data_IF_389069173438
#
_entry.id   IF_389069173438
#
_cell.length_a   1.000
_cell.length_b   1.000
_cell.length_c   1.000
_cell.angle_alpha   90.00
_cell.angle_beta   90.00
_cell.angle_gamma   90.00
#
_symmetry.space_group_name_H-M   'P 1'
#
loop_
_entity.id
_entity.type
_entity.pdbx_description
1 polymer ?
#
# COMPACT_ATOMS: atom_id res chain seq x y z
N UNK A 1 -29.42 -24.86 -2.03
CA UNK A 1 -29.21 -24.14 -1.07
C UNK A 1 -27.83 -24.34 -0.15
N UNK A 2 -27.97 -25.51 0.43
CA UNK A 2 -26.87 -26.37 1.09
C UNK A 2 -25.10 -26.07 0.54
N UNK A 3 -24.51 -26.67 -0.38
CA UNK A 3 -23.56 -26.25 -1.42
C UNK A 3 -23.29 -24.72 -1.59
N UNK A 4 -24.37 -23.20 -1.16
CA UNK A 4 -23.93 -22.02 -1.39
C UNK A 4 -23.58 -22.10 -0.01
N UNK A 5 -24.14 -22.18 0.94
CA UNK A 5 -23.98 -22.18 2.25
C UNK A 5 -22.46 -22.68 2.55
N UNK A 6 -22.09 -23.97 2.59
CA UNK A 6 -21.13 -24.59 2.19
C UNK A 6 -19.74 -23.38 2.11
N UNK A 7 -20.22 -23.03 0.91
CA UNK A 7 -19.13 -22.35 -0.32
C UNK A 7 -18.68 -21.14 0.90
N UNK A 8 -19.51 -20.56 1.48
CA UNK A 8 -19.55 -19.13 2.40
C UNK A 8 -18.61 -19.65 3.80
N UNK A 9 -19.32 -20.60 4.24
CA UNK A 9 -18.51 -21.47 5.37
C UNK A 9 -17.23 -21.46 5.28
N UNK A 10 -16.65 -22.04 3.80
CA UNK A 10 -15.71 -22.49 3.80
C UNK A 10 -14.15 -21.40 3.40
N UNK A 11 -15.10 -20.43 2.56
CA UNK A 11 -14.26 -19.26 3.07
C UNK A 11 -13.82 -18.51 3.73
N UNK A 12 -14.84 -18.52 4.87
CA UNK A 12 -14.79 -17.63 6.18
C UNK A 12 -13.83 -18.20 7.56
N UNK A 13 -13.62 -19.80 7.05
CA UNK A 13 -13.05 -20.90 8.01
C UNK A 13 -11.85 -21.39 7.30
N UNK A 14 -11.77 -21.54 5.76
CA UNK A 14 -9.93 -22.07 5.36
C UNK A 14 -9.64 -20.42 5.01
N UNK A 15 -8.32 -20.61 5.82
CA UNK A 15 -7.64 -19.30 5.11
C UNK A 15 -6.71 -19.89 4.01
N UNK A 16 -6.78 -19.39 2.58
CA UNK A 16 -6.41 -20.02 1.15
C UNK A 16 -4.80 -19.11 1.02
N UNK A 17 -4.81 -17.81 1.94
CA UNK A 17 -4.06 -17.33 1.68
C UNK A 17 -3.37 -16.93 2.79
N UNK A 18 -1.71 -16.51 3.11
CA UNK A 18 -1.17 -16.15 3.78
C UNK A 18 -1.91 -15.08 4.42
N UNK A 19 -2.21 -13.49 3.58
CA UNK A 19 -2.76 -12.59 4.26
C UNK A 19 -4.56 -13.07 4.14
N UNK A 20 -5.02 -13.10 5.67
CA UNK A 20 -6.47 -13.23 6.56
C UNK A 20 -7.32 -12.37 5.03
N UNK A 21 -6.63 -11.21 4.99
CA UNK A 21 -7.94 -10.12 4.32
C UNK A 21 -7.96 -10.84 2.86
N UNK A 22 -7.35 -11.42 2.21
CA UNK A 22 -7.14 -12.02 0.75
C UNK A 22 -8.42 -13.05 0.77
N UNK A 23 -8.81 -13.64 1.44
CA UNK A 23 -10.11 -14.17 1.17
C UNK A 23 -11.34 -13.77 0.91
N UNK A 24 -11.73 -12.48 1.33
CA UNK A 24 -12.39 -11.55 0.93
C UNK A 24 -12.77 -11.77 -0.68
N UNK A 25 -11.44 -12.19 -1.18
CA UNK A 25 -11.69 -12.04 -2.60
C UNK A 25 -12.45 -12.91 -3.75
N UNK A 26 -12.52 -14.00 -2.76
CA UNK A 26 -13.86 -14.96 -2.47
C UNK A 26 -15.49 -14.87 -2.70
N UNK A 27 -15.41 -13.86 -2.02
CA UNK A 27 -16.85 -13.56 -1.99
C UNK A 27 -17.15 -12.35 -2.25
N UNK A 28 -16.19 -11.44 -2.96
CA UNK A 28 -16.25 -10.50 -4.86
C UNK A 28 -17.19 -11.31 -5.59
N UNK A 29 -16.82 -12.78 -6.06
CA UNK A 29 -17.18 -13.37 -7.15
C UNK A 29 -18.66 -14.34 -6.31
N UNK A 30 -19.05 -14.47 -5.68
CA UNK A 30 -20.23 -14.72 -4.67
C UNK A 30 -21.05 -13.36 -4.77
N UNK A 31 -20.34 -12.35 -4.68
CA UNK A 31 -21.60 -11.13 -4.29
C UNK A 31 -21.64 -10.92 -5.83
N UNK A 32 -21.07 -10.68 -6.68
CA UNK A 32 -21.28 -10.49 -8.34
C UNK A 32 -22.38 -11.43 -8.74
N UNK A 33 -22.40 -13.05 -8.24
CA UNK A 33 -23.59 -13.80 -8.48
C UNK A 33 -24.76 -13.61 -7.94
N UNK A 34 -24.59 -13.34 -6.63
CA UNK A 34 -25.71 -13.02 -6.03
C UNK A 34 -26.52 -11.74 -6.41
N UNK A 35 -25.65 -10.65 -7.23
CA UNK A 35 -26.29 -9.17 -7.44
C UNK A 35 -26.93 -9.44 -9.13
N UNK A 36 -26.39 -10.81 -9.83
CA UNK A 36 -27.30 -11.11 -11.01
C UNK A 36 -28.82 -11.31 -10.81
N UNK A 37 -28.83 -12.77 -9.65
CA UNK A 37 -29.76 -13.67 -8.80
C UNK A 37 -30.99 -12.35 -8.43
N UNK A 38 -30.31 -11.12 -7.72
CA UNK A 38 -30.96 -10.50 -7.33
C UNK A 38 -31.95 -9.35 -8.41
N UNK A 39 -30.90 -9.19 -9.08
CA UNK A 39 -31.52 -8.26 -10.48
C UNK A 39 -32.80 -9.07 -11.15
N UNK A 40 -32.59 -10.45 -11.33
CA UNK A 40 -33.67 -11.39 -11.68
C UNK A 40 -34.46 -11.64 -10.87
N UNK A 41 -34.44 -11.53 -9.64
CA UNK A 41 -35.50 -11.35 -8.75
C UNK A 41 -36.47 -10.11 -8.45
N UNK A 42 -35.77 -9.01 -8.51
CA UNK A 42 -36.23 -7.76 -8.53
C UNK A 42 -37.35 -7.67 -9.82
N UNK A 43 -36.59 -7.82 -11.23
CA UNK A 43 -37.45 -8.06 -12.29
C UNK A 43 -38.81 -9.17 -12.41
N UNK A 44 -38.50 -10.11 -12.04
CA UNK A 44 -39.66 -10.65 -12.19
C UNK A 44 -40.65 -10.20 -10.97
N UNK A 45 -40.20 -10.22 -9.72
CA UNK A 45 -41.27 -9.21 -8.87
C UNK A 45 -42.49 -8.13 -8.95
N UNK A 46 -41.46 -7.15 -9.98
CA UNK A 46 -42.09 -5.55 -10.55
C UNK A 46 -42.54 -6.30 -12.00
N UNK A 47 -42.37 -7.48 -12.82
CA UNK A 47 -43.08 -8.25 -13.81
C UNK A 47 -44.54 -8.29 -13.49
N UNK A 48 -45.13 -8.93 -12.34
CA UNK A 48 -46.16 -8.40 -11.66
C UNK A 48 -47.34 -7.05 -11.82
N UNK A 49 -46.31 -6.14 -11.66
CA UNK A 49 -47.30 -4.59 -11.30
C UNK A 49 -47.60 -4.26 -12.33
N UNK A 50 -49.33 -4.36 -13.01
CA UNK A 50 -49.51 -3.50 -13.99
C UNK A 50 -49.32 -2.44 -14.30
N UNK A 51 -49.19 -1.89 -12.95
CA UNK A 51 -49.35 -0.29 -13.55
C UNK A 51 -47.55 0.22 -13.48
N UNK A 52 -47.60 0.66 -15.11
CA UNK A 52 -45.96 0.57 -15.56
C UNK A 52 -45.37 2.11 -14.35
N UNK A 53 -46.20 3.04 -14.00
CA UNK A 53 -45.30 4.26 -13.21
C UNK A 53 -45.19 3.52 -12.25
N UNK A 54 -45.87 2.77 -11.45
CA UNK A 54 -45.47 2.20 -10.00
C UNK A 54 -44.41 1.04 -10.25
N UNK A 55 -44.33 0.04 -10.65
CA UNK A 55 -43.44 -0.53 -11.71
C UNK A 55 -41.94 -0.12 -11.45
N UNK A 56 -41.90 1.46 -12.58
CA UNK A 56 -40.62 1.64 -12.71
C UNK A 56 -40.33 2.60 -11.35
N UNK A 57 -40.97 2.94 -10.79
CA UNK A 57 -40.91 3.71 -9.16
C UNK A 57 -40.53 3.04 -8.23
N UNK A 58 -40.92 1.67 -8.16
CA UNK A 58 -40.58 0.54 -7.27
C UNK A 58 -39.24 -0.33 -7.58
N UNK A 59 -38.88 -0.27 -8.85
CA UNK A 59 -37.44 -1.04 -8.84
C UNK A 59 -36.57 0.12 -8.94
N UNK A 60 -36.77 1.35 -9.32
CA UNK A 60 -35.77 2.39 -9.28
C UNK A 60 -35.25 2.73 -7.50
N UNK A 61 -36.69 2.64 -6.76
CA UNK A 61 -36.58 2.73 -5.77
C UNK A 61 -35.58 1.26 -4.67
N UNK A 62 -35.86 0.58 -5.39
CA UNK A 62 -35.18 -0.80 -5.19
C UNK A 62 -33.51 -0.99 -5.38
N UNK A 63 -33.08 -0.48 -6.67
CA UNK A 63 -31.88 0.04 -7.23
C UNK A 63 -31.08 0.53 -6.13
N UNK A 64 -31.58 1.91 -5.99
CA UNK A 64 -30.99 3.03 -5.45
C UNK A 64 -30.78 2.36 -4.18
N UNK A 65 -31.94 2.07 -3.50
CA UNK A 65 -31.54 1.54 -1.81
C UNK A 65 -30.09 0.23 -2.02
N UNK A 66 -30.02 -0.15 -2.69
CA UNK A 66 -28.97 -1.29 -3.18
C UNK A 66 -27.80 -1.04 -3.48
N UNK A 67 -27.55 0.44 -4.19
CA UNK A 67 -26.33 0.96 -4.84
C UNK A 67 -26.23 2.27 -3.49
N UNK A 68 -27.33 2.43 -2.75
CA UNK A 68 -27.14 4.01 -2.18
C UNK A 68 -25.72 4.19 -1.02
N UNK A 69 -25.42 2.69 -0.55
CA UNK A 69 -23.85 2.60 -0.22
C UNK A 69 -22.91 2.90 -1.05
N UNK A 70 -22.79 2.39 -1.92
CA UNK A 70 -22.13 2.67 -3.01
C UNK A 70 -21.59 4.21 -4.06
N UNK A 71 -22.95 4.58 -3.97
CA UNK A 71 -22.59 6.06 -4.22
C UNK A 71 -22.46 6.94 -3.26
N UNK A 72 -22.44 6.66 -1.67
CA UNK A 72 -21.63 7.32 -0.85
C UNK A 72 -20.30 7.19 -0.67
N UNK A 73 -19.52 6.15 -0.70
CA UNK A 73 -18.69 5.82 -0.78
C UNK A 73 -18.00 6.58 -2.09
N UNK A 74 -18.63 6.68 -3.28
CA UNK A 74 -17.89 7.47 -4.15
C UNK A 74 -17.91 8.78 -3.99
N UNK A 75 -18.98 9.19 -3.53
CA UNK A 75 -19.35 10.53 -3.42
C UNK A 75 -17.73 11.18 -1.90
N UNK A 76 -18.29 10.08 -1.08
CA UNK A 76 -16.58 10.47 0.14
C UNK A 76 -15.68 10.98 -0.79
N UNK A 77 -14.74 9.95 -1.90
CA UNK A 77 -14.22 9.81 -2.34
C UNK A 77 -13.63 10.88 -3.39
N UNK A 78 -14.79 10.98 -4.28
CA UNK A 78 -14.29 12.39 -4.57
C UNK A 78 -14.28 13.35 -3.81
N UNK A 79 -15.25 13.92 -2.65
CA UNK A 79 -15.29 15.05 -1.64
C UNK A 79 -13.80 15.26 -0.82
N UNK A 80 -12.76 13.51 -0.93
CA UNK A 80 -11.61 13.91 -0.02
C UNK A 80 -10.58 14.55 -0.72
N UNK A 81 -9.74 15.13 -0.03
CA UNK A 81 -8.73 15.81 -0.43
C UNK A 81 -7.34 14.93 0.39
N UNK A 82 -6.71 13.42 -0.74
CA UNK A 82 -5.69 12.49 -0.33
C UNK A 82 -5.18 13.04 -1.26
N UNK A 83 -3.80 13.53 -0.44
CA UNK A 83 -2.02 13.21 -1.04
C UNK A 83 -1.88 12.48 -0.27
N UNK A 84 -1.01 11.59 -1.57
CA UNK A 84 0.00 10.73 -0.96
C UNK A 84 1.24 11.16 -0.72
N UNK A 85 1.50 11.94 -1.60
CA UNK A 85 3.33 12.77 -1.63
C UNK A 85 2.71 14.05 -1.70
N UNK A 86 4.14 14.64 -0.95
CA UNK A 86 4.28 15.83 -0.60
C UNK A 86 4.91 16.21 -1.59
N UNK A 87 5.19 17.96 -2.12
CA UNK A 87 6.25 18.42 -2.54
C UNK A 87 7.30 18.42 -2.24
N UNK A 88 7.73 18.21 -0.99
CA UNK A 88 9.22 17.64 -0.86
C UNK A 88 9.12 16.30 -1.31
N UNK A 89 8.41 15.64 -1.24
CA UNK A 89 8.66 13.86 -1.81
C UNK A 89 8.95 13.80 -3.34
N UNK A 90 8.02 14.71 -3.95
CA UNK A 90 8.46 14.96 -5.51
C UNK A 90 9.76 15.65 -5.76
N UNK A 91 10.03 16.84 -5.27
CA UNK A 91 11.31 17.28 -5.19
C UNK A 91 12.72 16.13 -5.18
N UNK A 92 12.67 15.58 -4.01
CA UNK A 92 13.47 14.92 -3.77
C UNK A 92 13.57 13.45 -4.53
N UNK A 93 12.42 12.65 -4.86
CA UNK A 93 12.77 11.87 -6.37
C UNK A 93 12.96 12.92 -7.43
N UNK A 94 12.97 14.00 -8.29
CA UNK A 94 13.18 14.51 -9.09
C UNK A 94 15.13 14.44 -9.15
N UNK A 95 15.37 15.19 -7.76
CA UNK A 95 16.49 15.17 -7.33
C UNK A 95 17.46 13.99 -7.32
N UNK A 96 17.09 12.71 -6.88
CA UNK A 96 17.41 11.68 -6.90
C UNK A 96 17.92 10.92 -8.74
N UNK A 97 16.60 11.31 -9.14
CA UNK A 97 16.53 11.11 -10.72
C UNK A 97 17.69 11.83 -11.44
N UNK A 98 18.08 13.02 -11.05
CA UNK A 98 18.81 13.65 -11.91
C UNK A 98 20.35 13.39 -11.73
N UNK A 99 20.11 13.13 -10.37
CA UNK A 99 21.80 12.96 -9.62
C UNK A 99 22.11 11.45 -9.31
N UNK A 100 21.40 10.87 -8.80
CA UNK A 100 21.60 9.79 -8.66
C UNK A 100 21.69 8.30 -9.97
N UNK A 101 22.30 7.59 -9.75
CA UNK A 101 22.83 6.24 -10.84
C UNK A 101 21.67 5.57 -10.61
N UNK A 102 21.46 5.14 -11.96
CA UNK A 102 20.07 3.68 -11.89
C UNK A 102 20.55 2.95 -10.70
N UNK A 103 21.32 2.04 -10.59
CA UNK A 103 21.82 0.98 -9.69
C UNK A 103 22.06 1.42 -8.30
N UNK A 104 22.01 2.72 -8.40
CA UNK A 104 22.18 3.17 -6.31
C UNK A 104 21.44 2.50 -5.91
N UNK A 105 22.28 1.98 -4.50
CA UNK A 105 21.20 1.83 -3.24
C UNK A 105 21.14 2.34 -1.89
N UNK A 106 20.13 3.06 -2.15
CA UNK A 106 19.57 3.92 -0.46
C UNK A 106 19.29 2.90 0.98
N UNK A 107 19.77 3.05 1.85
CA UNK A 107 19.08 2.68 2.95
C UNK A 107 17.95 4.20 3.45
N UNK A 108 16.75 3.21 3.82
CA UNK A 108 15.23 3.88 3.82
C UNK A 108 14.92 2.93 4.96
N UNK A 109 13.45 3.69 5.30
CA UNK A 109 12.82 2.68 6.36
C UNK A 109 12.26 1.54 5.32
N UNK A 110 11.70 0.88 5.73
CA UNK A 110 11.20 -0.67 5.61
C UNK A 110 9.72 -0.43 4.49
N UNK A 111 9.77 0.92 4.01
CA UNK A 111 8.39 1.07 3.04
C UNK A 111 8.69 0.61 1.78
N UNK A 112 7.96 0.09 1.23
CA UNK A 112 7.67 0.25 -0.33
C UNK A 112 7.11 1.57 -0.81
N UNK A 113 6.74 2.54 -0.23
CA UNK A 113 6.20 3.71 -0.20
C UNK A 113 7.07 4.62 -0.01
N UNK A 114 7.97 4.43 -0.01
CA UNK A 114 9.01 5.86 -0.02
C UNK A 114 9.41 6.60 -1.21
N UNK A 115 9.38 8.16 -1.49
CA UNK A 115 10.09 8.50 -2.59
C UNK A 115 11.02 7.98 -3.48
N UNK A 116 12.41 7.38 -2.90
CA UNK A 116 13.31 6.90 -3.40
C UNK A 116 12.82 5.49 -4.02
N UNK A 117 11.90 4.83 -3.54
CA UNK A 117 11.46 3.16 -4.31
C UNK A 117 10.43 3.79 -5.52
N UNK A 118 9.12 4.23 -4.88
CA UNK A 118 8.43 4.47 -5.79
C UNK A 118 8.27 5.62 -6.56
N UNK A 119 8.92 6.45 -6.40
CA UNK A 119 8.83 8.01 -7.53
C UNK A 119 10.37 7.62 -8.31
N UNK A 120 11.17 7.74 -7.74
CA UNK A 120 12.06 7.86 -8.22
C UNK A 120 13.10 6.44 -8.71
N UNK A 121 12.29 5.16 -8.70
CA UNK A 121 12.74 3.78 -9.07
C UNK A 121 13.81 3.31 -8.74
N UNK A 122 14.54 3.45 -7.51
CA UNK A 122 16.29 3.65 -7.23
C UNK A 122 15.81 2.02 -6.29
N UNK A 123 16.97 1.19 -6.03
CA UNK A 123 16.87 0.52 -5.13
C UNK A 123 16.89 0.82 -3.69
N UNK A 124 16.14 0.29 -2.77
CA UNK A 124 15.97 0.27 -1.37
C UNK A 124 16.88 -1.20 -0.41
N UNK A 125 17.46 -0.58 0.22
CA UNK A 125 17.93 -2.19 1.21
C UNK A 125 16.70 -2.98 1.60
N UNK A 126 15.86 -2.41 1.98
CA UNK A 126 14.89 -3.24 2.46
C UNK A 126 13.55 -2.73 2.39
N UNK A 127 12.41 -3.71 1.55
CA UNK A 127 11.13 -3.05 1.60
C UNK A 127 10.11 -3.68 2.46
N UNK A 128 8.92 -3.59 2.25
CA UNK A 128 8.17 -3.78 3.25
C UNK A 128 7.82 -4.96 3.10
N UNK A 129 8.32 -5.77 4.87
CA UNK A 129 8.30 -6.95 4.97
C UNK A 129 7.05 -7.42 4.99
N UNK A 130 5.75 -7.03 4.64
CA UNK A 130 4.76 -7.96 4.65
C UNK A 130 4.86 -8.79 3.31
N UNK A 131 5.12 -7.49 1.89
CA UNK A 131 4.91 -8.25 0.81
C UNK A 131 6.35 -9.01 0.59
N UNK A 132 7.19 -9.07 0.30
CA UNK A 132 8.48 -10.09 0.90
C UNK A 132 7.78 -11.72 1.49
N UNK A 133 7.28 -11.12 2.40
CA UNK A 133 6.89 -12.23 3.17
C UNK A 133 5.53 -13.26 2.67
N UNK A 134 4.97 -12.66 2.43
CA UNK A 134 4.17 -12.90 1.17
C UNK A 134 3.82 -13.83 -0.05
N UNK A 135 5.25 -13.27 -0.20
CA UNK A 135 5.58 -13.64 -1.49
C UNK A 135 6.59 -15.39 -1.11
N UNK A 136 7.09 -15.65 0.25
CA UNK A 136 7.69 -16.39 0.50
C UNK A 136 9.11 -16.44 0.60
N UNK A 137 9.70 -15.22 0.55
CA UNK A 137 11.23 -15.03 0.73
C UNK A 137 11.28 -13.90 2.07
N UNK A 138 12.78 -15.01 2.59
CA UNK A 138 12.91 -14.24 4.14
C UNK A 138 13.87 -12.76 3.71
N UNK A 139 13.47 -12.39 4.66
CA UNK A 139 13.95 -10.78 4.77
C UNK A 139 15.07 -9.70 5.74
N UNK A 140 14.73 -10.91 6.44
CA UNK A 140 15.42 -11.00 8.04
C UNK A 140 16.89 -10.36 7.84
N UNK A 141 17.70 -10.70 6.87
CA UNK A 141 19.41 -10.07 6.96
C UNK A 141 18.90 -9.08 6.55
N UNK A 142 17.95 -8.37 5.41
CA UNK A 142 18.11 -7.07 4.69
C UNK A 142 17.46 -6.11 6.22
N UNK A 143 16.37 -6.26 6.81
CA UNK A 143 15.62 -5.91 7.64
C UNK A 143 17.19 -5.10 9.34
N UNK A 144 17.23 -6.71 9.83
CA UNK A 144 18.24 -6.65 10.38
C UNK A 144 19.41 -5.33 10.19
N UNK A 145 20.03 -6.01 9.32
CA UNK A 145 21.46 -4.73 8.67
C UNK A 145 20.76 -3.32 8.71
N UNK A 146 19.48 -3.09 7.89
CA UNK A 146 18.73 -1.77 7.65
C UNK A 146 18.40 -0.96 9.45
N UNK A 147 18.23 -2.18 10.21
CA UNK A 147 17.61 -1.40 11.80
C UNK A 147 19.21 -1.01 12.03
N UNK A 148 20.44 -2.11 12.28
CA UNK A 148 21.73 -1.82 12.62
C UNK A 148 22.37 -0.45 12.30
N UNK A 149 22.27 -0.48 11.10
CA UNK A 149 22.69 0.83 10.15
C UNK A 149 21.66 2.34 10.53
N UNK A 150 20.85 1.95 11.10
CA UNK A 150 20.35 3.16 11.58
C UNK A 150 20.03 3.63 13.03
N UNK A 151 20.05 2.41 14.08
CA UNK A 151 20.39 2.02 15.58
C UNK A 151 22.10 2.55 16.18
N UNK A 152 22.67 1.52 15.42
CA UNK A 152 24.20 1.80 16.09
C UNK A 152 24.79 1.69 14.36
N UNK A 153 25.24 2.35 13.80
CA UNK A 153 26.14 2.66 12.32
C UNK A 153 27.02 2.33 12.26
N UNK A 154 27.91 1.47 11.57
CA UNK A 154 29.06 1.36 11.27
C UNK A 154 29.40 0.86 9.66
N UNK A 155 30.54 1.47 9.38
CA UNK A 155 31.19 1.58 8.27
C UNK A 155 31.40 0.23 7.35
N UNK A 156 31.56 -0.85 8.58
CA UNK A 156 31.81 -1.64 7.61
C UNK A 156 30.76 -2.61 7.41
N UNK A 157 29.20 -2.24 7.91
CA UNK A 157 28.41 -3.03 7.11
C UNK A 157 27.72 -1.77 6.44
N UNK A 158 28.10 -0.52 6.31
CA UNK A 158 27.78 -0.04 4.71
C UNK A 158 28.11 -0.39 3.89
N UNK A 159 29.37 -0.70 3.99
CA UNK A 159 30.76 -1.39 2.78
C UNK A 159 29.97 -2.37 2.41
N UNK A 160 29.75 -3.26 3.59
CA UNK A 160 29.26 -5.01 3.08
C UNK A 160 28.14 -5.16 2.44
N UNK A 161 26.89 -3.87 2.76
CA UNK A 161 25.70 -4.35 1.62
C UNK A 161 25.74 -2.85 0.41
N UNK A 162 26.96 -2.05 0.10
CA UNK A 162 27.25 -1.56 -0.64
C UNK A 162 26.10 -0.32 -1.00
N UNK A 163 25.85 0.37 0.60
CA UNK A 163 24.92 1.67 0.53
C UNK A 163 25.76 2.44 -0.25
N UNK A 164 24.79 2.92 -0.84
CA UNK A 164 25.67 4.70 -1.57
C UNK A 164 24.84 5.72 -0.81
N UNK A 165 23.53 5.88 -0.35
CA UNK A 165 23.11 7.27 0.08
C UNK A 165 21.92 6.74 1.33
N UNK A 166 21.98 7.58 2.83
CA UNK A 166 21.29 7.30 3.80
C UNK A 166 20.35 8.39 3.81
N UNK A 167 19.22 8.10 3.53
CA UNK A 167 17.83 8.71 4.03
C UNK A 167 17.24 9.01 5.00
N UNK A 168 16.78 9.96 5.91
CA UNK A 168 16.56 10.17 7.31
C UNK A 168 15.27 11.20 7.06
N UNK A 169 14.07 10.79 7.49
CA UNK A 169 12.75 11.37 7.40
C UNK A 169 11.52 11.06 8.43
N UNK A 170 10.69 11.18 8.46
CA UNK A 170 10.02 11.39 9.54
C UNK A 170 9.69 9.67 10.21
N UNK A 171 9.67 8.92 8.81
CA UNK A 171 9.02 7.08 8.53
C UNK A 171 10.18 6.65 9.49
N UNK A 172 11.64 7.12 9.43
CA UNK A 172 13.04 6.88 10.02
C UNK A 172 12.69 6.37 11.56
N UNK A 173 12.72 8.06 11.76
CA UNK A 173 12.51 8.32 13.11
C UNK A 173 11.35 7.64 13.47
N UNK A 174 10.15 7.60 12.98
CA UNK A 174 9.09 7.32 14.06
C UNK A 174 9.16 5.61 14.09
N UNK A 175 10.23 5.35 13.55
CA UNK A 175 10.55 3.43 13.54
C UNK A 175 11.65 2.78 14.10
N UNK A 176 12.69 3.59 14.50
CA UNK A 176 14.03 3.83 14.79
C UNK A 176 14.53 4.35 15.65
N UNK A 177 15.73 4.11 16.71
CA UNK A 177 15.85 5.17 17.17
C UNK A 177 17.70 5.51 16.50
N UNK A 178 16.90 6.37 15.61
CA UNK A 178 18.16 6.61 14.48
C UNK A 178 19.21 7.49 14.66
N UNK A 179 20.54 7.01 14.58
CA UNK A 179 21.93 7.89 14.99
C UNK A 179 22.25 8.51 14.22
N UNK A 180 21.24 9.40 13.53
CA UNK A 180 21.67 10.44 12.21
C UNK A 180 22.80 11.61 12.68
N UNK A 181 23.73 12.02 13.97
CA UNK A 181 24.58 12.31 14.20
C UNK A 181 25.85 12.11 14.06
N UNK A 182 25.48 10.40 13.96
CA UNK A 182 26.90 9.46 13.59
C UNK A 182 27.54 9.62 11.69
N UNK A 183 26.39 9.98 10.84
CA UNK A 183 26.44 10.22 9.85
C UNK A 183 26.21 11.46 9.57
N UNK A 184 25.70 12.71 9.81
CA UNK A 184 26.14 13.79 9.85
C UNK A 184 28.05 14.20 10.06
N UNK A 185 28.58 13.61 11.31
CA UNK A 185 30.17 13.49 11.46
C UNK A 185 30.85 13.35 10.36
N UNK A 186 30.49 12.02 9.49
CA UNK A 186 31.34 11.35 8.44
C UNK A 186 30.98 11.54 7.02
N UNK A 187 29.68 11.97 6.74
CA UNK A 187 29.51 12.33 5.33
C UNK A 187 28.68 13.55 5.06
N UNK A 188 28.78 13.90 3.64
CA UNK A 188 28.37 15.06 3.35
C UNK A 188 26.85 15.07 3.07
N UNK A 189 26.02 16.08 3.63
CA UNK A 189 24.54 15.81 3.16
C UNK A 189 24.73 16.33 1.46
N UNK A 190 24.12 15.27 1.15
CA UNK A 190 23.65 15.32 -0.43
C UNK A 190 22.66 15.76 -0.80
N UNK A 191 21.15 15.93 -0.11
CA UNK A 191 20.01 16.53 -0.36
C UNK A 191 19.60 16.76 0.92
N UNK A 192 18.84 18.27 0.95
CA UNK A 192 18.16 18.41 2.28
C UNK A 192 16.95 19.18 1.98
N UNK A 193 15.78 18.90 2.08
CA UNK A 193 15.06 19.42 2.33
C UNK A 193 13.70 19.64 3.53
N UNK A 194 12.36 20.40 3.98
CA UNK A 194 12.10 20.19 5.05
C UNK A 194 11.27 18.54 5.36
N UNK A 195 11.34 17.72 4.36
CA UNK A 195 10.70 16.58 4.87
C UNK A 195 11.82 15.42 5.50
N UNK A 196 13.47 15.64 4.76
CA UNK A 196 14.19 14.94 4.82
C UNK A 196 15.85 14.96 4.88
N UNK A 197 16.27 14.54 5.29
CA UNK A 197 18.14 14.85 4.80
C UNK A 197 18.77 13.38 4.29
N UNK A 198 19.61 14.07 3.89
CA UNK A 198 19.85 12.71 2.31
C UNK A 198 21.38 12.81 2.41
N UNK A 199 22.07 11.61 3.40
CA UNK A 199 23.89 11.87 3.32
C UNK A 199 24.33 10.81 2.34
N UNK A 200 25.54 10.86 1.88
CA UNK A 200 25.99 9.97 0.17
C UNK A 200 27.38 9.65 1.20
N UNK A 201 27.27 8.39 1.07
CA UNK A 201 27.86 7.57 1.77
C UNK A 201 29.18 7.17 0.56
N UNK A 202 29.39 7.14 -0.93
CA UNK A 202 29.85 7.07 -1.88
C UNK A 202 29.36 7.40 -2.84
#
# INVERSE_FOLDING_TARGET
MKRRILAVVLALAVVFQPNNYDNNKLLYVWHILGCILAAQLLVDIFAEVRALPWRALGLAACCFAGMFGSVLTVGREALSDYRQWSADDMALADYIDENAGSDALFLTSDSHLTPVFALAGRRILCGSGSYVYYHGMDYSAEYNAMRALYETPDEDTLAAWDIGYAVFDSSVYAKFAADESWYAARYDVWYENAACHVYKIK
#
